data_IF_381713090004
#
_entry.id   IF_381713090004
#
_cell.length_a   1.000
_cell.length_b   1.000
_cell.length_c   1.000
_cell.angle_alpha   90.00
_cell.angle_beta   90.00
_cell.angle_gamma   90.00
#
_symmetry.space_group_name_H-M   'P 1'
#
loop_
_entity.id
_entity.type
_entity.pdbx_description
1 polymer ?
#
# COMPACT_ATOMS: atom_id res chain seq x y z
N UNK A 1 14.74 -45.09 27.63
CA UNK A 1 13.76 -45.29 26.60
C UNK A 1 13.82 -43.47 26.23
N UNK A 2 15.14 -42.54 25.27
CA UNK A 2 14.75 -41.16 24.39
C UNK A 2 13.95 -41.17 23.25
N UNK A 3 13.11 -40.45 23.62
CA UNK A 3 12.04 -40.16 22.64
C UNK A 3 12.51 -38.89 21.20
N UNK A 4 13.26 -39.71 20.23
CA UNK A 4 13.66 -38.69 19.37
C UNK A 4 12.89 -37.68 19.03
N UNK A 5 13.03 -36.27 19.40
CA UNK A 5 12.14 -35.40 18.83
C UNK A 5 12.81 -34.91 17.47
N UNK A 6 11.78 -34.99 16.03
CA UNK A 6 12.38 -34.95 14.91
C UNK A 6 12.16 -33.62 14.66
N UNK A 7 12.19 -32.72 15.47
CA UNK A 7 12.41 -30.98 14.99
C UNK A 7 13.55 -30.36 15.04
N UNK A 8 14.57 -30.93 14.51
CA UNK A 8 16.04 -30.47 14.09
C UNK A 8 16.77 -30.23 13.50
N UNK A 9 15.73 -30.53 11.82
CA UNK A 9 16.66 -30.79 11.16
C UNK A 9 16.51 -29.32 10.45
N UNK A 10 17.60 -28.54 10.31
CA UNK A 10 17.87 -27.23 9.44
C UNK A 10 17.04 -27.60 8.21
N UNK A 11 16.26 -26.47 7.98
CA UNK A 11 15.40 -26.58 6.67
C UNK A 11 16.61 -26.62 5.75
N UNK A 12 16.91 -27.30 4.29
CA UNK A 12 17.92 -27.23 3.59
C UNK A 12 17.94 -25.90 2.71
N UNK A 13 18.87 -25.35 2.57
CA UNK A 13 19.44 -23.94 2.12
C UNK A 13 18.64 -23.43 0.87
N UNK A 14 18.33 -24.15 0.14
CA UNK A 14 17.16 -23.82 -0.92
C UNK A 14 16.08 -23.42 -0.07
N UNK A 15 15.74 -24.45 0.60
CA UNK A 15 13.90 -23.92 1.10
C UNK A 15 14.01 -23.29 2.10
N UNK A 16 15.18 -22.97 2.66
CA UNK A 16 15.27 -21.05 3.14
C UNK A 16 15.25 -20.05 2.48
N UNK A 17 15.74 -19.94 1.26
CA UNK A 17 15.85 -19.24 0.07
C UNK A 17 14.47 -19.18 -0.41
N UNK A 18 13.63 -20.35 -0.66
CA UNK A 18 12.52 -19.95 -1.39
C UNK A 18 11.27 -19.25 -0.12
N UNK A 19 11.47 -19.85 1.03
CA UNK A 19 10.96 -18.92 2.14
C UNK A 19 10.85 -17.50 2.02
N UNK A 20 12.23 -16.91 1.88
CA UNK A 20 12.87 -15.21 1.81
C UNK A 20 11.56 -14.91 0.88
N UNK A 21 12.11 -15.39 -0.32
CA UNK A 21 11.66 -14.89 -1.82
C UNK A 21 9.80 -14.23 -1.98
N UNK A 22 9.16 -15.47 -1.71
CA UNK A 22 7.85 -16.47 -1.24
C UNK A 22 7.65 -14.59 -0.31
N UNK A 23 7.73 -14.40 1.06
CA UNK A 23 7.69 -13.40 1.72
C UNK A 23 8.32 -12.22 1.64
N UNK A 24 9.05 -11.88 0.74
CA UNK A 24 9.21 -10.92 0.04
C UNK A 24 8.47 -10.41 -0.73
N UNK A 25 8.17 -11.20 -2.20
CA UNK A 25 6.72 -11.29 -2.83
C UNK A 25 5.65 -10.94 -2.05
N UNK A 26 4.97 -11.82 -1.33
CA UNK A 26 3.71 -10.94 -0.86
C UNK A 26 4.01 -9.76 -0.51
N UNK A 27 4.79 -9.09 0.29
CA UNK A 27 5.35 -7.85 0.75
C UNK A 27 4.90 -6.72 -0.31
N UNK A 28 5.20 -6.94 -1.04
CA UNK A 28 5.40 -6.40 -2.60
C UNK A 28 3.89 -6.40 -2.58
N UNK A 29 2.97 -7.12 -3.03
CA UNK A 29 1.85 -7.59 -3.03
C UNK A 29 0.80 -6.58 -2.57
N UNK A 30 0.98 -6.80 -0.82
CA UNK A 30 0.76 -5.82 -0.17
C UNK A 30 0.81 -4.57 -0.13
N UNK A 31 2.09 -3.71 -0.40
CA UNK A 31 2.58 -2.54 -0.67
C UNK A 31 1.89 -1.92 -1.88
N UNK A 32 1.73 -2.86 -2.64
CA UNK A 32 0.53 -2.44 -4.09
C UNK A 32 -0.93 -2.50 -3.88
N UNK A 33 -1.49 -3.38 -3.21
CA UNK A 33 -3.18 -3.65 -2.37
C UNK A 33 -3.02 -1.67 -2.27
N UNK A 34 -1.92 -1.55 -0.67
CA UNK A 34 -2.05 -0.64 -0.33
C UNK A 34 -2.33 1.07 -1.66
N UNK A 35 -1.72 0.70 -1.95
CA UNK A 35 -1.59 1.92 -3.57
C UNK A 35 -2.26 1.97 -4.10
N UNK A 36 -3.27 0.82 -4.58
CA UNK A 36 -4.23 0.97 -5.18
C UNK A 36 -5.51 1.12 -4.22
N UNK A 37 -5.39 0.46 -3.15
CA UNK A 37 -6.57 1.10 -2.33
C UNK A 37 -6.82 2.43 -1.64
N UNK A 38 -5.36 3.49 -1.64
CA UNK A 38 -5.33 4.98 -1.61
C UNK A 38 -4.97 5.40 -2.92
N UNK A 39 -5.54 5.36 -4.35
CA UNK A 39 -5.66 5.70 -5.73
C UNK A 39 -6.98 5.51 -5.67
N UNK A 40 -7.89 4.53 -5.09
CA UNK A 40 -9.17 4.78 -5.15
C UNK A 40 -10.04 5.62 -3.91
N UNK A 41 -9.62 5.76 -3.03
CA UNK A 41 -9.94 6.84 -1.61
C UNK A 41 -9.45 8.51 -2.30
N UNK A 42 -8.62 7.99 -3.01
CA UNK A 42 -8.25 10.06 -4.02
C UNK A 42 -9.73 10.11 -4.75
N UNK A 43 -9.92 9.15 -5.70
CA UNK A 43 -10.88 9.01 -7.06
C UNK A 43 -11.76 9.55 -6.15
N UNK A 44 -12.81 8.86 -4.76
CA UNK A 44 -13.46 9.08 -4.15
C UNK A 44 -13.66 10.07 -3.39
N UNK A 45 -12.49 10.74 -2.69
CA UNK A 45 -12.41 12.25 -2.74
C UNK A 45 -12.67 13.46 -3.23
N UNK A 46 -12.06 13.05 -4.33
CA UNK A 46 -12.39 14.27 -5.34
C UNK A 46 -13.69 13.82 -6.42
N UNK A 47 -14.63 13.12 -6.17
CA UNK A 47 -15.69 12.82 -6.51
C UNK A 47 -16.51 13.58 -5.54
N UNK A 48 -15.89 13.31 -3.82
CA UNK A 48 -17.11 13.98 -2.82
C UNK A 48 -16.82 16.10 -3.15
N UNK A 49 -15.06 15.87 -2.93
CA UNK A 49 -14.98 17.27 -3.66
C UNK A 49 -15.84 18.24 -4.53
N UNK A 50 -15.98 17.31 -5.45
CA UNK A 50 -16.80 17.64 -7.07
C UNK A 50 -18.67 17.89 -6.11
N UNK A 51 -18.78 17.34 -5.59
CA UNK A 51 -20.15 17.11 -5.11
C UNK A 51 -20.36 18.04 -4.33
N UNK A 52 -19.50 18.97 -3.61
CA UNK A 52 -19.19 20.05 -2.54
C UNK A 52 -19.53 21.14 -3.05
N UNK A 53 -19.40 21.50 -4.53
CA UNK A 53 -19.99 22.66 -5.25
C UNK A 53 -21.49 22.44 -6.04
N UNK A 54 -22.01 23.25 -4.55
CA UNK A 54 -23.23 23.32 -5.26
C UNK A 54 -24.04 24.13 -6.06
N UNK A 55 -24.80 23.96 -6.91
CA UNK A 55 -25.66 25.12 -8.03
C UNK A 55 -26.26 25.60 -7.10
N UNK A 56 -25.93 27.06 -6.91
CA UNK A 56 -26.73 28.19 -6.52
C UNK A 56 -28.06 28.60 -7.24
N UNK A 57 -29.08 28.74 -7.30
CA UNK A 57 -30.49 29.40 -7.96
C UNK A 57 -29.83 29.92 -9.25
N UNK A 58 -28.71 31.16 -9.44
CA UNK A 58 -28.62 31.98 -10.25
C UNK A 58 -27.40 30.68 -10.96
N UNK A 59 -27.59 29.37 -10.85
CA UNK A 59 -26.13 28.71 -12.12
C UNK A 59 -24.86 28.59 -11.67
N UNK A 60 -24.28 29.48 -10.05
CA UNK A 60 -22.92 29.20 -10.06
C UNK A 60 -22.60 28.45 -9.36
N UNK A 61 -21.65 27.53 -9.25
CA UNK A 61 -21.03 27.00 -8.88
C UNK A 61 -20.53 27.78 -7.22
N UNK A 62 -20.98 27.64 -6.03
CA UNK A 62 -20.55 27.90 -4.59
C UNK A 62 -20.32 26.63 -4.00
N UNK A 63 -19.11 27.28 -3.34
CA UNK A 63 -18.24 26.08 -2.26
C UNK A 63 -18.74 26.71 -0.87
N UNK A 64 -19.31 25.10 -0.53
CA UNK A 64 -20.30 25.46 0.71
C UNK A 64 -18.87 24.68 1.60
N UNK A 65 -18.02 24.89 2.04
CA UNK A 65 -17.48 24.77 3.08
C UNK A 65 -17.56 23.92 4.50
N UNK A 66 -19.22 23.77 4.78
CA UNK A 66 -19.77 23.39 5.88
C UNK A 66 -20.44 22.37 5.45
N UNK A 67 -20.59 21.94 4.84
CA UNK A 67 -21.02 20.39 3.32
C UNK A 67 -20.46 18.87 3.82
N UNK A 68 -21.33 18.26 4.71
CA UNK A 68 -21.08 17.13 4.80
C UNK A 68 -19.99 16.20 3.97
N UNK A 69 -20.49 16.83 2.47
CA UNK A 69 -19.62 16.47 1.16
C UNK A 69 -18.02 17.03 1.37
N UNK A 70 -17.80 18.25 2.28
CA UNK A 70 -16.74 18.51 1.84
C UNK A 70 -15.83 17.63 3.04
N UNK A 71 -16.60 17.60 4.36
CA UNK A 71 -15.58 17.30 5.49
C UNK A 71 -15.37 15.69 5.10
N UNK A 72 -15.89 15.01 4.76
CA UNK A 72 -16.25 13.67 4.04
C UNK A 72 -14.86 13.27 2.56
N UNK A 73 -14.74 14.45 1.71
CA UNK A 73 -13.86 14.76 0.99
C UNK A 73 -12.52 14.71 1.62
N UNK A 74 -12.48 15.95 2.92
CA UNK A 74 -11.22 15.79 3.52
C UNK A 74 -10.94 14.58 4.49
N UNK A 75 -11.58 13.97 4.52
CA UNK A 75 -11.28 12.03 5.45
C UNK A 75 -10.82 11.78 4.44
N UNK A 76 -11.38 11.31 3.34
CA UNK A 76 -10.80 10.28 2.13
C UNK A 76 -9.67 10.76 1.30
N UNK A 77 -9.31 11.93 1.49
CA UNK A 77 -7.55 12.90 1.27
C UNK A 77 -7.14 12.27 2.13
N UNK A 78 -7.04 12.83 3.89
CA UNK A 78 -5.90 12.20 4.33
C UNK A 78 -5.78 10.80 4.70
N UNK A 79 -6.55 10.24 4.27
CA UNK A 79 -6.81 9.01 4.74
C UNK A 79 -5.84 8.37 3.26
N UNK A 80 -6.11 8.61 2.25
CA UNK A 80 -5.25 8.76 0.62
C UNK A 80 -4.11 8.87 0.84
N UNK A 81 -3.90 10.13 0.95
CA UNK A 81 -2.37 10.49 1.25
C UNK A 81 -1.84 9.87 2.27
N UNK A 82 -2.14 9.28 3.77
CA UNK A 82 -1.85 8.90 4.75
C UNK A 82 -0.96 7.49 3.78
N UNK A 83 -2.03 6.75 3.45
CA UNK A 83 -2.11 5.09 2.85
C UNK A 83 -0.93 5.36 1.63
N UNK A 84 -0.51 6.24 0.62
CA UNK A 84 0.22 6.57 -0.56
C UNK A 84 1.63 6.79 0.32
N UNK A 85 1.83 7.80 1.10
CA UNK A 85 2.69 7.55 1.86
C UNK A 85 3.35 6.45 2.20
N UNK A 86 2.42 5.60 3.18
CA UNK A 86 3.08 4.40 3.81
C UNK A 86 3.44 3.27 2.52
N UNK A 87 2.50 3.39 1.81
CA UNK A 87 2.40 2.53 0.46
C UNK A 87 3.70 2.82 -0.11
N UNK A 88 3.99 4.09 -0.66
CA UNK A 88 5.23 4.65 -1.75
C UNK A 88 6.69 3.96 -0.74
N UNK A 89 6.72 4.07 0.53
CA UNK A 89 7.88 3.92 1.32
C UNK A 89 8.24 2.35 1.33
N UNK A 90 7.16 1.87 1.73
CA UNK A 90 7.61 0.35 1.44
C UNK A 90 7.85 0.00 0.13
N UNK A 91 6.70 0.37 -1.08
CA UNK A 91 7.13 0.03 -2.17
C UNK A 91 9.03 0.61 -2.49
N UNK A 92 9.19 1.57 -2.05
CA UNK A 92 10.54 1.79 -2.52
C UNK A 92 11.66 0.89 -1.70
N UNK A 93 11.40 0.75 0.01
CA UNK A 93 12.27 -0.17 0.40
C UNK A 93 12.17 -1.63 0.04
N UNK A 94 11.37 -2.30 -0.39
CA UNK A 94 11.29 -3.55 -0.98
C UNK A 94 11.31 -3.54 -2.41
N UNK A 95 11.81 -2.79 -3.35
CA UNK A 95 12.18 -2.56 -4.40
C UNK A 95 13.81 -2.84 -4.43
N UNK A 96 14.33 -1.70 -3.53
CA UNK A 96 15.94 -1.83 -3.44
C UNK A 96 16.78 -3.14 -3.13
N UNK A 97 16.12 -3.63 -2.10
CA UNK A 97 15.88 -4.90 -1.80
C UNK A 97 16.39 -5.94 -2.44
N UNK A 98 15.69 -5.74 -3.08
CA UNK A 98 15.79 -7.42 -4.45
C UNK A 98 16.38 -7.01 -6.03
N UNK A 99 16.83 -5.46 -6.02
CA UNK A 99 17.69 -5.14 -6.82
C UNK A 99 19.17 -5.47 -6.02
N UNK A 100 19.57 -5.29 -5.04
CA UNK A 100 20.50 -5.68 -3.97
C UNK A 100 20.96 -6.99 -4.36
N UNK A 101 20.26 -8.49 -3.94
CA UNK A 101 19.78 -9.41 -4.15
C UNK A 101 19.97 -10.34 -5.30
N UNK A 102 19.48 -9.55 -6.73
CA UNK A 102 19.92 -9.64 -7.78
C UNK A 102 21.37 -9.63 -8.12
N UNK A 103 21.72 -8.28 -8.03
CA UNK A 103 23.54 -7.80 -7.58
C UNK A 103 24.11 -9.03 -7.09
N UNK A 104 23.95 -9.34 -6.06
CA UNK A 104 24.78 -10.77 -5.37
C UNK A 104 24.44 -11.82 -6.00
N UNK A 105 23.60 -11.92 -6.84
CA UNK A 105 23.69 -13.45 -7.70
C UNK A 105 24.12 -13.29 -8.70
N UNK A 106 24.52 -12.16 -9.60
CA UNK A 106 25.20 -12.03 -10.76
C UNK A 106 26.85 -11.90 -10.73
N UNK A 107 27.21 -11.86 -9.18
CA UNK A 107 28.82 -11.79 -9.08
C UNK A 107 29.37 -13.07 -8.94
N UNK A 108 28.30 -14.21 -8.53
CA UNK A 108 28.53 -15.39 -8.08
C UNK A 108 29.00 -16.69 -9.52
#
# INVERSE_FOLDING_TARGET
MKRFDPQSRPAPSSERAEVRILKQKKRRDDAICLLILSALSLVLGVVFLSLSFRYNFLHQRIFVPASLEFVTCCLFFAAGMSLLGWGSARFALSSSAIRLIQKEGEND
#
